data_IF_734347229521
#
_entry.id   IF_734347229521
#
_cell.length_a   1.000
_cell.length_b   1.000
_cell.length_c   1.000
_cell.angle_alpha   90.00
_cell.angle_beta   90.00
_cell.angle_gamma   90.00
#
_symmetry.space_group_name_H-M   'P 1'
#
loop_
_entity.id
_entity.type
_entity.pdbx_description
1 polymer ?
2 non-polymer ?
3 non-polymer ?
4 water ?
#
# COMPACT_ATOMS: atom_id res chain seq x y z
N UNK A 1 1.63 -12.49 14.12
CA UNK A 1 0.60 -13.29 13.46
C UNK A 1 0.93 -13.53 12.00
N UNK A 2 0.15 -14.39 11.36
CA UNK A 2 0.12 -14.43 9.90
C UNK A 2 -1.18 -13.83 9.39
N UNK A 3 -1.06 -12.75 8.61
CA UNK A 3 -2.24 -12.00 8.20
C UNK A 3 -2.53 -12.29 6.73
N UNK A 4 -3.74 -12.81 6.52
CA UNK A 4 -4.24 -13.17 5.20
C UNK A 4 -4.51 -11.88 4.42
N UNK A 5 -4.48 -11.96 3.10
CA UNK A 5 -4.81 -10.80 2.26
C UNK A 5 -6.06 -11.00 1.44
N UNK A 6 -6.89 -11.95 1.85
CA UNK A 6 -8.25 -12.06 1.29
C UNK A 6 -9.06 -10.81 1.58
N UNK A 7 -8.87 -10.26 2.78
CA UNK A 7 -9.50 -8.99 3.16
C UNK A 7 -8.41 -7.93 3.36
N UNK A 8 -8.83 -6.68 3.48
CA UNK A 8 -7.91 -5.58 3.84
C UNK A 8 -7.28 -5.89 5.18
N UNK A 9 -5.95 -5.68 5.29
CA UNK A 9 -5.27 -6.03 6.55
C UNK A 9 -5.39 -4.90 7.57
N UNK A 10 -6.56 -4.78 8.19
CA UNK A 10 -6.82 -3.76 9.19
C UNK A 10 -6.47 -4.25 10.58
N UNK A 11 -5.78 -3.41 11.35
CA UNK A 11 -5.44 -3.72 12.73
C UNK A 11 -5.74 -2.54 13.65
N UNK A 12 -5.75 -2.81 14.94
CA UNK A 12 -5.90 -1.77 15.93
C UNK A 12 -4.54 -1.21 16.31
N UNK A 13 -4.44 0.11 16.29
CA UNK A 13 -3.27 0.80 16.79
C UNK A 13 -3.61 1.63 18.02
N UNK A 14 -2.63 1.78 18.89
CA UNK A 14 -2.71 2.77 19.96
C UNK A 14 -1.72 3.89 19.74
N UNK A 15 -2.24 5.12 19.77
CA UNK A 15 -1.43 6.28 19.50
C UNK A 15 -2.03 7.51 20.18
N UNK A 16 -1.18 8.27 20.86
CA UNK A 16 -1.59 9.47 21.56
C UNK A 16 -2.74 9.22 22.51
N UNK A 17 -2.78 8.02 23.10
CA UNK A 17 -3.83 7.69 24.05
C UNK A 17 -5.14 7.28 23.39
N UNK A 18 -5.13 7.17 22.06
CA UNK A 18 -6.35 6.80 21.32
C UNK A 18 -6.21 5.39 20.71
N UNK A 19 -7.32 4.67 20.61
CA UNK A 19 -7.36 3.44 19.82
C UNK A 19 -7.99 3.69 18.47
N UNK A 20 -7.34 3.19 17.42
CA UNK A 20 -7.79 3.47 16.05
C UNK A 20 -7.57 2.25 15.20
N UNK A 21 -8.29 2.18 14.08
CA UNK A 21 -8.08 1.13 13.10
C UNK A 21 -7.24 1.69 11.97
N UNK A 22 -6.28 0.91 11.48
CA UNK A 22 -5.43 1.34 10.39
C UNK A 22 -5.08 0.18 9.48
N UNK A 23 -4.65 0.52 8.28
CA UNK A 23 -4.39 -0.45 7.23
C UNK A 23 -2.90 -0.71 7.12
N UNK A 24 -2.46 -1.96 7.18
CA UNK A 24 -1.03 -2.27 7.02
C UNK A 24 -0.65 -2.21 5.55
N UNK A 25 0.17 -1.23 5.17
CA UNK A 25 0.45 -1.01 3.75
C UNK A 25 1.92 -1.09 3.39
N UNK A 26 2.32 -2.25 2.85
CA UNK A 26 3.72 -2.50 2.46
C UNK A 26 4.18 -1.56 1.33
N UNK A 27 3.23 -1.00 0.59
CA UNK A 27 3.55 -0.08 -0.50
C UNK A 27 3.72 1.37 -0.06
N UNK A 28 3.46 1.67 1.22
CA UNK A 28 3.53 3.05 1.69
C UNK A 28 4.87 3.34 2.34
N UNK A 29 5.51 4.44 1.92
CA UNK A 29 6.76 4.87 2.57
C UNK A 29 6.50 5.31 4.01
N UNK A 30 5.37 5.99 4.21
CA UNK A 30 5.09 6.76 5.43
C UNK A 30 3.81 6.23 6.07
N UNK A 31 3.65 6.56 7.34
CA UNK A 31 2.44 6.32 8.09
C UNK A 31 1.63 7.61 8.15
N UNK A 32 0.40 7.54 7.67
CA UNK A 32 -0.47 8.71 7.64
C UNK A 32 -1.83 8.44 8.25
N UNK A 33 -2.19 9.29 9.19
CA UNK A 33 -3.44 9.16 9.95
C UNK A 33 -4.35 10.35 9.72
N UNK A 34 -5.65 10.11 9.79
CA UNK A 34 -6.63 11.17 9.73
C UNK A 34 -6.41 12.18 10.85
N UNK A 35 -7.01 13.34 10.71
CA UNK A 35 -6.76 14.41 11.67
C UNK A 35 -6.88 13.95 13.12
N UNK A 36 -5.88 14.32 13.91
CA UNK A 36 -5.82 14.04 15.34
C UNK A 36 -4.76 14.95 15.92
N UNK A 37 -4.78 15.11 17.23
CA UNK A 37 -3.76 15.89 17.92
C UNK A 37 -2.61 14.97 18.34
N UNK A 38 -1.38 15.48 18.20
CA UNK A 38 -0.19 14.82 18.73
C UNK A 38 0.70 15.87 19.37
N UNK A 39 1.43 15.49 20.44
CA UNK A 39 2.26 16.46 21.14
C UNK A 39 3.57 16.70 20.40
N UNK A 40 4.24 17.80 20.72
CA UNK A 40 5.59 18.03 20.23
C UNK A 40 5.62 18.83 18.95
N UNK A 41 6.83 19.00 18.43
CA UNK A 41 7.12 19.76 17.22
C UNK A 41 6.51 19.06 16.01
N UNK A 42 6.18 19.84 14.98
CA UNK A 42 5.88 19.29 13.66
C UNK A 42 6.33 20.21 12.55
N UNK A 43 6.40 19.67 11.33
CA UNK A 43 6.65 20.48 10.16
C UNK A 43 5.79 19.99 9.00
N UNK A 44 5.51 20.86 8.02
CA UNK A 44 4.59 20.47 6.96
C UNK A 44 5.28 19.59 5.93
N UNK A 45 4.50 18.70 5.30
CA UNK A 45 5.00 17.81 4.25
C UNK A 45 3.92 17.65 3.21
N UNK A 46 4.33 17.45 1.96
CA UNK A 46 3.41 16.99 0.93
C UNK A 46 3.71 15.54 0.61
N UNK A 47 2.69 14.71 0.58
CA UNK A 47 2.86 13.31 0.24
C UNK A 47 1.94 12.95 -0.90
N UNK A 48 2.41 12.07 -1.77
CA UNK A 48 1.74 11.76 -3.01
C UNK A 48 1.23 10.34 -2.98
N UNK A 49 0.12 10.12 -3.66
CA UNK A 49 -0.39 8.77 -3.89
C UNK A 49 -1.23 8.82 -5.14
N UNK A 50 -2.01 7.77 -5.37
CA UNK A 50 -2.93 7.81 -6.49
C UNK A 50 -3.87 9.01 -6.29
N UNK A 51 -3.97 9.83 -7.33
CA UNK A 51 -4.87 10.99 -7.27
C UNK A 51 -4.13 12.30 -7.01
N UNK A 52 -2.85 12.20 -6.66
CA UNK A 52 -2.03 13.39 -6.42
C UNK A 52 -1.63 13.55 -4.97
N UNK A 53 -1.36 14.79 -4.57
CA UNK A 53 -0.70 15.04 -3.29
C UNK A 53 -1.66 15.63 -2.25
N UNK A 54 -1.35 15.38 -0.98
CA UNK A 54 -2.01 16.09 0.13
C UNK A 54 -0.97 16.65 1.10
N UNK A 55 -1.32 17.75 1.74
CA UNK A 55 -0.49 18.35 2.77
C UNK A 55 -0.81 17.75 4.14
N UNK A 56 0.25 17.43 4.87
CA UNK A 56 0.13 16.78 6.15
C UNK A 56 1.11 17.42 7.12
N UNK A 57 0.88 17.19 8.40
CA UNK A 57 1.78 17.60 9.46
C UNK A 57 2.65 16.40 9.85
N UNK A 58 3.95 16.61 9.89
CA UNK A 58 4.88 15.54 10.22
C UNK A 58 5.32 15.66 11.67
N UNK A 59 5.04 14.62 12.46
CA UNK A 59 5.49 14.54 13.85
C UNK A 59 6.52 13.42 13.96
N UNK A 60 7.66 13.72 14.56
CA UNK A 60 8.70 12.72 14.71
C UNK A 60 8.74 12.11 16.12
N UNK A 61 9.25 10.89 16.21
CA UNK A 61 9.50 10.23 17.51
C UNK A 61 8.20 10.02 18.29
N UNK A 62 7.17 9.56 17.60
CA UNK A 62 5.89 9.29 18.26
C UNK A 62 5.77 7.81 18.60
N UNK A 63 5.51 7.49 19.89
CA UNK A 63 5.29 6.09 20.24
C UNK A 63 3.96 5.57 19.70
N UNK A 64 3.95 4.31 19.29
CA UNK A 64 2.73 3.72 18.75
C UNK A 64 2.78 2.24 19.10
N UNK A 65 1.60 1.65 19.27
CA UNK A 65 1.51 0.21 19.46
C UNK A 65 0.66 -0.39 18.36
N UNK A 66 1.22 -1.34 17.61
CA UNK A 66 0.53 -1.89 16.46
C UNK A 66 0.29 -3.37 16.70
N UNK A 67 -0.98 -3.72 16.85
CA UNK A 67 -1.35 -5.12 17.03
C UNK A 67 -0.62 -5.72 18.23
N UNK A 68 -0.33 -4.91 19.23
CA UNK A 68 0.35 -5.39 20.43
C UNK A 68 1.85 -5.09 20.47
N UNK A 69 2.40 -4.65 19.36
CA UNK A 69 3.84 -4.43 19.24
C UNK A 69 4.16 -2.94 19.33
N UNK A 70 5.08 -2.60 20.22
CA UNK A 70 5.53 -1.22 20.43
C UNK A 70 6.59 -0.80 19.42
N UNK A 71 6.47 0.45 18.95
CA UNK A 71 7.46 1.01 18.08
C UNK A 71 7.46 2.50 18.28
N UNK A 72 8.42 3.17 17.67
CA UNK A 72 8.42 4.62 17.67
C UNK A 72 8.85 5.10 16.30
N UNK A 73 8.24 6.16 15.81
CA UNK A 73 8.64 6.70 14.53
C UNK A 73 7.87 7.94 14.13
N UNK A 74 8.03 8.32 12.87
CA UNK A 74 7.37 9.48 12.31
C UNK A 74 5.93 9.15 11.91
N UNK A 75 5.01 9.98 12.40
CA UNK A 75 3.60 9.88 12.01
C UNK A 75 3.16 11.17 11.31
N UNK A 76 2.55 11.02 10.15
CA UNK A 76 1.98 12.13 9.42
C UNK A 76 0.49 12.20 9.69
N UNK A 77 -0.03 13.42 9.82
CA UNK A 77 -1.44 13.61 10.13
C UNK A 77 -2.03 14.59 9.11
N UNK A 78 -3.16 14.23 8.52
CA UNK A 78 -3.81 15.14 7.57
C UNK A 78 -5.01 14.47 6.94
N UNK A 79 -5.48 15.03 5.82
CA UNK A 79 -6.75 14.63 5.24
C UNK A 79 -6.61 13.40 4.35
N UNK A 80 -6.03 12.33 4.90
CA UNK A 80 -6.02 11.05 4.22
C UNK A 80 -7.42 10.41 4.30
N UNK A 81 -7.85 9.77 3.20
CA UNK A 81 -9.15 9.10 3.22
C UNK A 81 -9.19 7.98 4.26
N UNK A 82 -8.03 7.44 4.63
CA UNK A 82 -7.99 6.30 5.53
C UNK A 82 -6.65 6.22 6.26
N UNK A 83 -6.67 5.67 7.47
CA UNK A 83 -5.43 5.52 8.25
C UNK A 83 -4.54 4.43 7.65
N UNK A 84 -3.28 4.77 7.40
CA UNK A 84 -2.35 3.86 6.75
C UNK A 84 -1.10 3.72 7.60
N UNK A 85 -0.70 2.48 7.90
CA UNK A 85 0.59 2.21 8.53
C UNK A 85 1.61 1.79 7.48
N UNK A 86 2.63 2.63 7.31
CA UNK A 86 3.62 2.44 6.28
C UNK A 86 4.89 1.73 6.73
N UNK A 87 5.82 1.61 5.80
CA UNK A 87 7.01 0.82 6.07
C UNK A 87 7.85 1.31 7.23
N UNK A 88 7.84 2.62 7.49
CA UNK A 88 8.66 3.16 8.57
C UNK A 88 8.33 2.53 9.92
N UNK A 89 7.07 2.15 10.12
CA UNK A 89 6.68 1.45 11.35
C UNK A 89 6.59 -0.06 11.17
N UNK A 90 6.19 -0.52 9.99
CA UNK A 90 6.12 -1.96 9.73
C UNK A 90 7.46 -2.66 9.98
N UNK A 91 8.58 -2.01 9.65
CA UNK A 91 9.89 -2.63 9.87
C UNK A 91 10.11 -2.86 11.36
N UNK A 92 9.61 -1.94 12.17
CA UNK A 92 9.93 -1.93 13.61
C UNK A 92 9.23 -3.08 14.33
N UNK A 93 8.11 -3.53 13.79
CA UNK A 93 7.40 -4.66 14.39
C UNK A 93 7.72 -5.99 13.71
N UNK A 94 8.68 -5.97 12.79
CA UNK A 94 9.21 -7.19 12.19
C UNK A 94 8.29 -7.75 11.11
N UNK A 95 7.59 -6.86 10.43
CA UNK A 95 6.62 -7.29 9.43
C UNK A 95 7.32 -7.61 8.10
N UNK A 96 6.99 -8.77 7.55
CA UNK A 96 7.49 -9.20 6.25
C UNK A 96 6.34 -9.67 5.35
N UNK A 97 6.57 -9.57 4.04
CA UNK A 97 5.74 -10.23 3.05
C UNK A 97 6.32 -11.61 2.77
N UNK A 98 5.46 -12.60 2.67
CA UNK A 98 5.90 -13.97 2.45
C UNK A 98 5.08 -14.62 1.36
N UNK A 99 5.77 -15.32 0.45
CA UNK A 99 5.08 -16.14 -0.54
C UNK A 99 6.06 -17.11 -1.19
N UNK B 1 9.53 -16.15 -1.38
CA UNK B 1 10.54 -15.43 -0.62
C UNK B 1 9.96 -14.70 0.58
N UNK B 2 10.84 -14.22 1.45
CA UNK B 2 10.46 -13.36 2.54
C UNK B 2 11.04 -11.97 2.32
N UNK B 3 10.16 -10.99 2.19
CA UNK B 3 10.58 -9.65 1.82
C UNK B 3 10.40 -8.73 3.02
N UNK B 4 11.51 -8.18 3.51
CA UNK B 4 11.44 -7.16 4.53
C UNK B 4 11.19 -5.79 3.90
N UNK B 5 10.98 -4.81 4.75
CA UNK B 5 10.35 -3.57 4.31
C UNK B 5 11.23 -2.37 4.55
N UNK B 6 12.53 -2.59 4.70
CA UNK B 6 13.45 -1.50 4.92
C UNK B 6 13.64 -0.69 3.65
N UNK B 7 13.42 -1.33 2.50
CA UNK B 7 13.29 -0.63 1.23
C UNK B 7 11.89 -0.88 0.66
N UNK B 8 11.55 -0.18 -0.41
CA UNK B 8 10.30 -0.45 -1.11
C UNK B 8 10.33 -1.87 -1.67
N UNK B 9 9.18 -2.56 -1.59
CA UNK B 9 9.14 -3.97 -2.01
C UNK B 9 8.89 -4.05 -3.50
N UNK B 10 9.89 -3.63 -4.26
CA UNK B 10 9.83 -3.59 -5.70
C UNK B 10 10.24 -4.92 -6.25
N UNK B 11 9.43 -5.45 -7.16
CA UNK B 11 9.72 -6.72 -7.78
C UNK B 11 9.54 -6.58 -9.28
N UNK B 12 10.09 -7.54 -10.01
CA UNK B 12 9.88 -7.60 -11.44
C UNK B 12 8.62 -8.40 -11.76
N UNK B 13 7.79 -7.82 -12.62
CA UNK B 13 6.61 -8.50 -13.17
C UNK B 13 6.79 -8.70 -14.67
N UNK B 14 6.07 -9.66 -15.21
CA UNK B 14 6.00 -9.80 -16.64
C UNK B 14 4.55 -9.77 -17.10
N UNK B 15 4.28 -8.92 -18.08
CA UNK B 15 2.92 -8.78 -18.61
C UNK B 15 3.00 -8.40 -20.07
N UNK B 16 2.26 -9.12 -20.89
CA UNK B 16 2.32 -8.90 -22.35
C UNK B 16 3.71 -9.12 -22.90
N UNK B 17 4.47 -10.03 -22.29
CA UNK B 17 5.78 -10.40 -22.79
C UNK B 17 6.90 -9.44 -22.37
N UNK B 18 6.54 -8.42 -21.61
CA UNK B 18 7.50 -7.37 -21.20
C UNK B 18 7.72 -7.37 -19.70
N UNK B 19 8.96 -7.10 -19.29
CA UNK B 19 9.29 -6.95 -17.88
C UNK B 19 9.06 -5.51 -17.45
N UNK B 20 8.53 -5.36 -16.24
CA UNK B 20 8.35 -4.05 -15.62
C UNK B 20 8.65 -4.21 -14.13
N UNK B 21 8.86 -3.09 -13.43
CA UNK B 21 8.99 -3.08 -11.99
C UNK B 21 7.68 -2.65 -11.34
N UNK B 22 7.28 -3.33 -10.28
CA UNK B 22 6.07 -2.96 -9.59
C UNK B 22 6.21 -3.15 -8.09
N UNK B 23 5.37 -2.43 -7.35
CA UNK B 23 5.47 -2.37 -5.90
C UNK B 23 4.43 -3.32 -5.31
N UNK B 24 4.81 -4.18 -4.38
CA UNK B 24 3.83 -5.03 -3.69
C UNK B 24 3.14 -4.28 -2.58
N UNK B 25 1.84 -4.05 -2.75
CA UNK B 25 1.13 -3.08 -1.90
C UNK B 25 -0.10 -3.70 -1.23
N UNK B 26 0.07 -4.13 0.01
CA UNK B 26 -1.02 -4.74 0.76
C UNK B 26 -2.15 -3.76 1.08
N UNK B 27 -1.87 -2.47 0.97
CA UNK B 27 -2.90 -1.43 1.12
C UNK B 27 -3.81 -1.21 -0.09
N UNK B 28 -3.53 -1.90 -1.19
CA UNK B 28 -4.24 -1.68 -2.45
C UNK B 28 -5.20 -2.82 -2.67
N UNK B 29 -6.48 -2.53 -2.93
CA UNK B 29 -7.41 -3.61 -3.27
C UNK B 29 -7.03 -4.19 -4.63
N UNK B 30 -6.64 -3.28 -5.52
CA UNK B 30 -6.54 -3.52 -6.96
C UNK B 30 -5.10 -3.31 -7.41
N UNK B 31 -4.81 -3.81 -8.60
CA UNK B 31 -3.51 -3.69 -9.27
C UNK B 31 -3.63 -2.61 -10.34
N UNK B 32 -2.78 -1.59 -10.26
CA UNK B 32 -2.84 -0.46 -11.17
C UNK B 32 -1.49 -0.25 -11.83
N UNK B 33 -1.48 -0.27 -13.15
CA UNK B 33 -0.26 -0.06 -13.90
C UNK B 33 -0.25 1.24 -14.68
N UNK B 34 0.94 1.72 -14.98
CA UNK B 34 1.13 2.87 -15.84
C UNK B 34 0.70 2.55 -17.26
N UNK B 35 0.41 3.60 -18.02
CA UNK B 35 -0.06 3.43 -19.39
C UNK B 35 0.70 2.33 -20.13
N UNK B 36 -0.08 1.49 -20.82
CA UNK B 36 0.45 0.39 -21.59
C UNK B 36 -0.70 -0.14 -22.43
N UNK B 37 -0.40 -1.02 -23.37
CA UNK B 37 -1.40 -1.62 -24.22
C UNK B 37 -1.72 -3.02 -23.73
N UNK B 38 -3.01 -3.33 -23.65
CA UNK B 38 -3.45 -4.68 -23.34
C UNK B 38 -4.56 -5.09 -24.29
N UNK B 39 -4.77 -6.40 -24.43
CA UNK B 39 -5.69 -6.86 -25.45
C UNK B 39 -7.11 -6.82 -24.95
N UNK B 40 -8.05 -6.84 -25.90
CA UNK B 40 -9.45 -7.05 -25.60
C UNK B 40 -10.19 -5.77 -25.22
N UNK B 41 -11.36 -5.95 -24.64
CA UNK B 41 -12.18 -4.80 -24.27
C UNK B 41 -11.92 -4.43 -22.82
N UNK B 42 -12.10 -3.16 -22.51
CA UNK B 42 -11.96 -2.69 -21.14
C UNK B 42 -13.23 -2.02 -20.65
N UNK B 43 -13.37 -1.96 -19.33
CA UNK B 43 -14.52 -1.36 -18.65
C UNK B 43 -13.99 -0.21 -17.80
N UNK B 44 -14.84 0.78 -17.50
CA UNK B 44 -14.41 1.91 -16.71
C UNK B 44 -14.33 1.55 -15.22
N UNK B 45 -13.40 2.17 -14.52
CA UNK B 45 -13.42 2.16 -13.07
C UNK B 45 -12.85 3.46 -12.53
N UNK B 46 -13.45 3.96 -11.46
CA UNK B 46 -12.90 5.10 -10.73
C UNK B 46 -12.32 4.58 -9.42
N UNK B 47 -11.02 4.81 -9.24
CA UNK B 47 -10.35 4.35 -8.01
C UNK B 47 -9.83 5.52 -7.19
N UNK B 48 -9.85 5.34 -5.89
CA UNK B 48 -9.46 6.40 -4.98
C UNK B 48 -8.18 6.08 -4.25
N UNK B 49 -7.30 7.07 -4.18
CA UNK B 49 -6.07 6.95 -3.41
C UNK B 49 -5.95 8.12 -2.47
N UNK B 50 -4.78 8.24 -1.87
CA UNK B 50 -4.56 9.28 -0.87
C UNK B 50 -4.77 10.70 -1.40
N UNK B 51 -4.54 10.91 -2.69
CA UNK B 51 -4.66 12.25 -3.27
C UNK B 51 -5.98 12.53 -3.97
N UNK B 52 -6.82 11.51 -4.10
CA UNK B 52 -8.12 11.68 -4.72
C UNK B 52 -8.49 10.52 -5.63
N UNK B 53 -9.35 10.82 -6.60
CA UNK B 53 -9.81 9.80 -7.52
C UNK B 53 -9.21 9.91 -8.92
N UNK B 54 -9.00 8.77 -9.55
CA UNK B 54 -8.65 8.73 -10.96
C UNK B 54 -9.53 7.77 -11.72
N UNK B 55 -9.65 8.00 -13.02
CA UNK B 55 -10.27 7.09 -13.96
C UNK B 55 -9.23 6.15 -14.54
N UNK B 56 -9.54 4.85 -14.56
CA UNK B 56 -8.63 3.87 -15.14
C UNK B 56 -9.38 2.96 -16.13
N UNK B 57 -8.62 2.21 -16.90
CA UNK B 57 -9.19 1.18 -17.76
C UNK B 57 -9.03 -0.18 -17.12
N UNK B 58 -10.15 -0.89 -16.92
CA UNK B 58 -10.10 -2.21 -16.31
C UNK B 58 -10.07 -3.31 -17.37
N UNK B 59 -9.00 -4.09 -17.35
CA UNK B 59 -8.87 -5.29 -18.17
C UNK B 59 -8.96 -6.54 -17.30
N UNK B 60 -9.78 -7.49 -17.72
CA UNK B 60 -9.94 -8.72 -16.93
C UNK B 60 -9.19 -9.90 -17.49
N UNK B 61 -8.77 -10.80 -16.60
CA UNK B 61 -8.28 -12.12 -17.01
C UNK B 61 -6.97 -11.97 -17.78
N UNK B 62 -6.13 -11.06 -17.32
CA UNK B 62 -4.83 -10.83 -17.94
C UNK B 62 -3.77 -11.68 -17.25
N UNK B 63 -2.98 -12.45 -18.03
CA UNK B 63 -1.86 -13.17 -17.43
C UNK B 63 -0.75 -12.21 -17.00
N UNK B 64 -0.24 -12.42 -15.79
CA UNK B 64 0.83 -11.58 -15.26
C UNK B 64 1.70 -12.44 -14.35
N UNK B 65 3.01 -12.39 -14.54
CA UNK B 65 3.95 -13.08 -13.64
C UNK B 65 4.46 -12.06 -12.63
N UNK B 66 4.51 -12.46 -11.37
CA UNK B 66 4.96 -11.59 -10.30
C UNK B 66 6.08 -12.25 -9.52
N UNK B 67 7.32 -11.79 -9.69
CA UNK B 67 8.45 -12.52 -9.08
C UNK B 67 8.54 -13.97 -9.55
N UNK B 68 8.12 -14.22 -10.78
CA UNK B 68 8.12 -15.58 -11.31
C UNK B 68 6.89 -16.41 -11.00
N UNK B 69 6.00 -15.88 -10.15
CA UNK B 69 4.76 -16.57 -9.77
C UNK B 69 3.60 -16.19 -10.70
N UNK B 70 2.99 -17.19 -11.31
CA UNK B 70 1.96 -16.93 -12.31
C UNK B 70 0.62 -16.54 -11.68
N UNK B 71 0.01 -15.50 -12.24
CA UNK B 71 -1.32 -15.07 -11.89
C UNK B 71 -2.09 -14.72 -13.16
N UNK B 72 -3.41 -14.68 -13.07
CA UNK B 72 -4.23 -14.25 -14.21
C UNK B 72 -5.42 -13.52 -13.62
N UNK B 73 -5.48 -12.21 -13.81
CA UNK B 73 -6.54 -11.46 -13.16
C UNK B 73 -6.69 -10.07 -13.69
N UNK B 74 -7.31 -9.23 -12.89
CA UNK B 74 -7.75 -7.92 -13.31
C UNK B 74 -6.62 -6.91 -13.15
N UNK B 75 -6.34 -6.20 -14.24
CA UNK B 75 -5.33 -5.17 -14.23
C UNK B 75 -5.96 -3.85 -14.65
N UNK B 76 -5.71 -2.81 -13.87
CA UNK B 76 -6.20 -1.45 -14.16
C UNK B 76 -5.04 -0.67 -14.75
N UNK B 77 -5.33 0.12 -15.77
CA UNK B 77 -4.29 0.93 -16.44
C UNK B 77 -4.71 2.39 -16.41
N UNK B 78 -3.82 3.24 -15.89
CA UNK B 78 -4.08 4.67 -15.82
C UNK B 78 -2.95 5.45 -15.20
N UNK B 79 -3.20 6.73 -14.89
CA UNK B 79 -2.15 7.66 -14.49
C UNK B 79 -1.79 7.49 -13.02
N UNK B 80 -1.12 6.38 -12.73
CA UNK B 80 -0.63 6.10 -11.39
C UNK B 80 0.81 6.58 -11.21
N UNK B 81 1.18 6.98 -9.99
CA UNK B 81 2.56 7.37 -9.72
C UNK B 81 3.56 6.22 -9.88
N UNK B 82 3.11 4.98 -9.67
CA UNK B 82 3.97 3.81 -9.85
C UNK B 82 3.10 2.59 -10.11
N UNK B 83 3.67 1.58 -10.75
CA UNK B 83 3.01 0.29 -10.87
C UNK B 83 2.79 -0.34 -9.51
N UNK B 84 1.53 -0.64 -9.18
CA UNK B 84 1.22 -1.23 -7.87
C UNK B 84 0.53 -2.57 -8.05
N UNK B 85 1.01 -3.59 -7.34
CA UNK B 85 0.36 -4.89 -7.31
C UNK B 85 -0.46 -4.99 -6.04
N UNK B 86 -1.78 -5.07 -6.21
CA UNK B 86 -2.71 -5.13 -5.09
C UNK B 86 -3.15 -6.52 -4.67
N UNK B 87 -4.06 -6.54 -3.70
CA UNK B 87 -4.42 -7.81 -3.06
C UNK B 87 -5.07 -8.79 -4.03
N UNK B 88 -5.71 -8.29 -5.09
CA UNK B 88 -6.32 -9.20 -6.06
C UNK B 88 -5.32 -10.18 -6.66
N UNK B 89 -4.09 -9.72 -6.91
CA UNK B 89 -3.03 -10.61 -7.39
C UNK B 89 -2.13 -11.15 -6.28
N UNK B 90 -1.92 -10.40 -5.19
CA UNK B 90 -1.13 -10.92 -4.07
C UNK B 90 -1.76 -12.19 -3.49
N UNK B 91 -3.09 -12.28 -3.51
CA UNK B 91 -3.75 -13.52 -3.06
C UNK B 91 -3.52 -14.69 -4.02
N UNK B 92 -3.39 -14.39 -5.31
CA UNK B 92 -3.19 -15.45 -6.29
C UNK B 92 -1.82 -16.09 -6.15
N UNK B 93 -0.82 -15.31 -5.73
CA UNK B 93 0.54 -15.83 -5.57
C UNK B 93 0.84 -16.26 -4.12
N UNK B 94 -0.19 -16.26 -3.28
CA UNK B 94 -0.06 -16.88 -1.96
C UNK B 94 0.68 -16.01 -0.96
N UNK B 95 0.50 -14.70 -1.07
CA UNK B 95 1.22 -13.77 -0.22
C UNK B 95 0.48 -13.61 1.11
N UNK B 96 1.24 -13.56 2.19
CA UNK B 96 0.71 -13.13 3.48
C UNK B 96 1.64 -12.10 4.11
N UNK B 97 1.12 -11.40 5.11
CA UNK B 97 1.91 -10.59 6.04
C UNK B 97 2.20 -11.35 7.32
N UNK B 98 3.44 -11.26 7.78
CA UNK B 98 3.86 -11.99 8.97
C UNK B 98 4.67 -11.11 9.91
N UNK B 99 4.35 -11.15 11.20
CA UNK B 99 5.23 -10.54 12.18
C UNK B 99 5.05 -11.19 13.55
X LIG C 1 10.25 6.87 11.13
X LIG D 1 14.55 -7.26 9.98
X LIG E 1 -8.42 -10.31 -10.19
X LIG F 1 0.02 3.76 -1.74
X LIG F 1 1.53 5.32 -0.68
X LIG F 1 0.92 2.86 -1.05
X LIG F 1 -10.41 6.35 -1.10
X LIG F 1 0.32 5.08 -1.34
X LIG F 1 -4.26 3.35 -0.13
X LIG F 1 -0.33 6.07 -1.70
X LIG F 1 2.08 6.64 -0.34
X LIG F 1 -4.56 2.56 -1.06
X LIG F 1 -4.47 4.21 -2.67
X LIG F 1 1.99 6.86 1.19
X LIG F 1 -6.89 2.30 -3.12
X LIG F 1 -7.34 0.23 -2.41
X LIG F 1 2.52 8.27 1.51
X LIG F 1 3.89 7.57 -1.67
X LIG F 1 -9.00 1.75 -2.46
X LIG F 1 4.29 5.92 -0.23
X LIG F 1 -1.42 3.32 -1.40
X LIG F 1 -1.77 3.63 0.08
X LIG F 1 -3.05 2.88 0.56
X LIG F 1 -5.38 3.41 0.84
X LIG F 1 -6.51 4.08 0.33
X LIG F 1 -4.70 3.04 -2.33
X LIG F 1 -5.46 2.07 -3.25
X LIG F 1 -5.05 2.15 -4.73
X LIG F 1 -5.66 0.96 -5.46
X LIG F 1 -5.58 3.45 -5.38
X LIG F 1 -3.52 2.08 -4.86
X LIG F 1 -7.71 1.40 -2.57
X LIG F 1 -9.78 0.74 -1.83
X LIG F 1 -6.44 5.41 -0.09
X LIG F 1 -7.58 6.04 -0.57
X LIG F 1 -8.82 5.42 -0.55
X LIG F 1 -8.91 4.12 -0.06
X LIG F 1 -7.74 3.45 0.34
X LIG F 1 0.25 3.62 -3.28
X LIG F 1 1.45 4.20 -3.72
X LIG F 1 2.70 3.61 -3.44
X LIG F 1 3.88 4.22 -3.85
X LIG F 1 3.86 5.44 -4.52
X LIG F 1 2.64 6.05 -4.76
X LIG F 1 1.44 5.41 -4.42
X LIG F 1 5.09 6.03 -4.93
X LIG F 1 5.14 7.42 -4.76
X LIG F 1 3.45 6.68 -0.70
X LIG F 1 0.54 6.74 1.68
X LIG F 1 5.22 8.07 -3.53
X LIG F 1 5.23 7.43 -2.28
#
# INVERSE_FOLDING_TARGET
>A
PQITLWQRPLVTIKIGGQLKEALLDTGADDTVLEEMSLPGRWKPKMIGGIGGFIKVRQYDQIPIEICGHKAIGTVLVGPTPTNVIGRNLLTQIGCTLNF
>B
PQITLWQRPLVTIKIGGQLKEALLDTGADDTVLEEMSLPGRWKPKMIGGIGGFIKVRQYDQIPIEICGHKAIGTVLVGPTPTNVIGRNLLTQIGCTLNF
>C hetero
1 CL CL
>D hetero
1 CL CL
>E hetero
1 CL CL
>F hetero
1 M8Y C1 N1 O1 BR1 C2 N2 O2 C3 N3 O3 C4 N4 O4 C5 N5 O5 O6 C7 C8 C9 C10 C11 C12 C13 C14 C15 C16 C17 C18 C19 C20 C21 C22 C23 C24 C25 C26 C27 C28 C29 C30 C31 C32 C33 C34 C35 C36 C37
#
